data_IF_029532063582
#
_entry.id   IF_029532063582
#
_cell.length_a   1.000
_cell.length_b   1.000
_cell.length_c   1.000
_cell.angle_alpha   90.00
_cell.angle_beta   90.00
_cell.angle_gamma   90.00
#
_symmetry.space_group_name_H-M   'P 1'
#
loop_
_entity.id
_entity.type
_entity.pdbx_description
1 polymer ?
#
# COMPACT_ATOMS: atom_id res chain seq x y z
N UNK A 1 -28.70 31.98 30.51
CA UNK A 1 -28.46 31.84 29.28
C UNK A 1 -27.68 30.77 29.06
N UNK A 2 -28.45 29.46 28.58
CA UNK A 2 -28.37 28.33 28.49
C UNK A 2 -27.35 27.59 27.33
N UNK A 3 -26.34 27.27 27.88
CA UNK A 3 -25.56 26.41 27.01
C UNK A 3 -26.22 25.38 26.54
N UNK A 4 -26.25 25.32 25.03
CA UNK A 4 -26.86 24.77 24.34
C UNK A 4 -26.14 24.15 23.80
N UNK A 5 -25.42 22.80 24.75
CA UNK A 5 -24.89 21.69 24.48
C UNK A 5 -24.93 21.00 23.12
N UNK A 6 -23.90 21.09 21.85
CA UNK A 6 -24.25 20.26 20.71
C UNK A 6 -24.24 18.91 20.80
N UNK A 7 -25.45 17.95 20.97
CA UNK A 7 -25.11 16.65 21.32
C UNK A 7 -24.77 16.22 19.48
N UNK A 8 -23.29 15.81 19.74
CA UNK A 8 -22.90 14.88 18.38
C UNK A 8 -23.76 13.68 18.81
N UNK A 9 -24.32 13.56 18.31
CA UNK A 9 -25.10 12.16 18.31
C UNK A 9 -24.10 11.36 16.76
N UNK A 10 -23.24 10.54 16.68
CA UNK A 10 -22.53 9.40 16.40
C UNK A 10 -23.23 8.62 15.83
N UNK A 11 -24.57 8.59 14.83
CA UNK A 11 -25.17 7.25 14.76
C UNK A 11 -24.28 6.49 13.60
N UNK A 12 -24.16 5.65 14.06
CA UNK A 12 -23.45 4.42 13.52
C UNK A 12 -23.48 4.01 11.76
N UNK A 13 -22.48 4.66 11.24
CA UNK A 13 -22.73 4.10 9.75
C UNK A 13 -23.17 2.80 9.39
N UNK A 14 -24.07 2.50 8.47
CA UNK A 14 -24.62 0.75 8.43
C UNK A 14 -23.51 0.74 7.11
N UNK A 15 -23.40 -0.98 7.58
CA UNK A 15 -22.40 -1.96 6.74
C UNK A 15 -22.55 -1.25 5.26
N UNK A 16 -21.34 -1.21 4.28
CA UNK A 16 -21.44 -1.02 3.11
C UNK A 16 -22.41 0.02 2.76
N UNK A 17 -22.59 1.37 3.29
CA UNK A 17 -23.89 1.82 2.91
C UNK A 17 -23.85 2.42 1.64
N UNK A 18 -22.48 3.24 1.49
CA UNK A 18 -21.92 4.26 0.36
C UNK A 18 -22.16 3.12 -1.22
N UNK A 19 -21.56 1.93 -1.04
CA UNK A 19 -21.71 1.11 -1.90
C UNK A 19 -23.05 1.13 -2.47
N UNK A 20 -23.81 0.28 -1.17
CA UNK A 20 -25.55 0.38 -1.72
C UNK A 20 -26.35 1.40 -1.88
N UNK A 21 -25.76 2.28 -1.74
CA UNK A 21 -26.45 4.21 -2.56
C UNK A 21 -25.94 4.04 -3.77
N UNK A 22 -24.67 3.98 -4.23
CA UNK A 22 -24.48 4.10 -5.06
C UNK A 22 -25.62 3.10 -6.34
N UNK A 23 -25.28 1.86 -6.01
CA UNK A 23 -26.29 1.34 -6.24
C UNK A 23 -27.45 1.09 -7.14
N UNK A 24 -28.33 2.06 -5.28
CA UNK A 24 -29.84 1.91 -5.23
C UNK A 24 -29.71 3.49 -6.70
N UNK A 25 -28.48 4.38 -6.08
CA UNK A 25 -28.65 5.64 -7.32
C UNK A 25 -28.62 5.26 -8.73
N UNK A 26 -27.35 4.45 -9.00
CA UNK A 26 -27.70 3.68 -10.58
C UNK A 26 -29.16 3.34 -11.02
N UNK A 27 -29.57 2.25 -10.25
CA UNK A 27 -30.68 1.98 -10.19
C UNK A 27 -32.15 3.26 -10.73
N UNK A 28 -32.16 3.47 -9.76
CA UNK A 28 -32.94 4.80 -10.34
C UNK A 28 -32.53 5.54 -11.34
N UNK A 29 -31.43 5.35 -11.75
CA UNK A 29 -31.29 6.46 -12.77
C UNK A 29 -31.58 5.59 -14.41
N UNK A 30 -32.35 4.28 -13.84
CA UNK A 30 -32.68 3.28 -15.15
C UNK A 30 -31.23 2.43 -15.42
N UNK A 31 -29.84 2.50 -14.92
CA UNK A 31 -29.12 1.45 -14.85
C UNK A 31 -29.62 0.11 -14.70
N UNK A 32 -28.87 -0.81 -15.49
CA UNK A 32 -29.41 -2.36 -14.92
C UNK A 32 -28.40 -3.46 -14.52
N UNK A 33 -28.75 -3.85 -13.33
CA UNK A 33 -27.91 -4.58 -12.72
C UNK A 33 -27.24 -5.55 -12.77
N UNK A 34 -26.14 -5.67 -14.12
CA UNK A 34 -25.77 -7.30 -14.82
C UNK A 34 -25.12 -8.00 -13.97
N UNK A 35 -24.60 -7.93 -12.59
CA UNK A 35 -23.59 -8.78 -11.89
C UNK A 35 -24.47 -8.42 -10.56
N UNK A 36 -24.74 -9.15 -9.62
CA UNK A 36 -25.06 -8.79 -8.26
C UNK A 36 -23.67 -8.22 -7.58
N UNK A 37 -23.87 -6.94 -6.41
CA UNK A 37 -22.53 -6.32 -5.98
C UNK A 37 -22.35 -7.55 -4.85
N UNK A 38 -20.57 -7.14 -4.82
CA UNK A 38 -19.83 -7.73 -3.77
C UNK A 38 -19.92 -6.48 -2.33
N UNK A 39 -20.24 -6.51 -1.43
CA UNK A 39 -19.70 -5.98 -0.17
C UNK A 39 -19.07 -6.68 0.99
N UNK A 40 -18.33 -6.21 0.56
CA UNK A 40 -16.63 -6.12 1.69
C UNK A 40 -16.82 -7.04 2.93
N UNK A 41 -16.13 -7.30 3.71
CA UNK A 41 -16.19 -6.75 5.17
C UNK A 41 -15.14 -7.02 5.78
N UNK A 42 -14.11 -6.11 6.47
CA UNK A 42 -12.94 -6.41 6.79
C UNK A 42 -13.06 -7.18 8.50
N UNK A 43 -14.20 -7.20 8.75
CA UNK A 43 -14.33 -7.86 10.15
C UNK A 43 -14.46 -9.18 9.69
N UNK A 44 -14.14 -9.95 8.30
CA UNK A 44 -14.59 -11.22 8.51
C UNK A 44 -13.18 -12.08 8.67
N UNK A 45 -12.72 -13.21 9.13
CA UNK A 45 -11.68 -13.82 9.38
C UNK A 45 -10.43 -13.85 8.36
N UNK A 46 -10.86 -13.41 7.08
CA UNK A 46 -9.67 -13.22 6.01
C UNK A 46 -9.95 -11.89 5.16
N UNK A 47 -10.59 -11.34 6.09
CA UNK A 47 -10.42 -9.37 5.90
C UNK A 47 -11.77 -9.51 4.81
N UNK A 48 -11.28 -8.04 3.40
CA UNK A 48 -12.24 -7.96 2.85
C UNK A 48 -12.06 -8.98 1.65
N UNK A 49 -10.74 -10.15 1.67
CA UNK A 49 -10.64 -10.56 0.74
C UNK A 49 -12.05 -12.60 0.50
N UNK A 50 -12.41 -12.87 1.93
CA UNK A 50 -13.56 -13.62 1.91
C UNK A 50 -14.61 -13.27 0.94
N UNK A 51 -15.12 -11.86 1.09
CA UNK A 51 -15.77 -11.13 0.31
C UNK A 51 -15.76 -11.24 -1.10
N UNK A 52 -14.65 -10.79 -1.49
CA UNK A 52 -13.68 -10.27 -2.21
C UNK A 52 -13.57 -11.52 -3.74
N UNK A 53 -12.60 -12.16 -2.97
CA UNK A 53 -12.37 -13.08 -4.15
C UNK A 53 -13.45 -14.27 -4.45
N UNK A 54 -14.56 -15.04 -3.96
CA UNK A 54 -15.54 -15.65 -4.55
C UNK A 54 -16.69 -14.64 -5.33
N UNK A 55 -16.58 -13.09 -5.15
CA UNK A 55 -17.32 -12.66 -6.07
C UNK A 55 -16.49 -12.05 -7.37
N UNK A 56 -15.44 -11.88 -7.33
CA UNK A 56 -14.13 -11.77 -8.33
C UNK A 56 -14.24 -12.73 -9.18
N UNK A 57 -14.29 -13.82 -8.91
CA UNK A 57 -14.34 -15.36 -9.60
C UNK A 57 -15.55 -15.36 -10.15
N UNK A 58 -16.66 -15.40 -9.47
CA UNK A 58 -18.01 -15.29 -10.30
C UNK A 58 -18.54 -14.21 -10.68
N UNK A 59 -17.68 -12.90 -10.74
CA UNK A 59 -18.09 -12.19 -11.63
C UNK A 59 -17.00 -12.21 -12.93
N UNK A 60 -15.88 -12.90 -13.12
CA UNK A 60 -15.19 -13.14 -14.49
C UNK A 60 -15.66 -14.10 -15.06
N UNK A 61 -16.42 -15.22 -14.67
CA UNK A 61 -16.93 -16.13 -15.12
C UNK A 61 -18.18 -15.36 -15.84
N UNK A 62 -18.81 -14.62 -15.19
CA UNK A 62 -20.68 -14.45 -15.84
C UNK A 62 -19.95 -12.85 -17.03
N UNK A 63 -18.86 -12.31 -16.61
CA UNK A 63 -17.97 -11.47 -17.80
C UNK A 63 -18.10 -12.12 -19.05
N UNK A 64 -17.29 -13.56 -18.93
CA UNK A 64 -16.91 -14.49 -20.08
C UNK A 64 -18.23 -15.15 -20.93
N UNK A 65 -19.42 -15.82 -20.22
CA UNK A 65 -20.17 -16.01 -20.45
C UNK A 65 -21.29 -14.86 -21.11
N UNK A 66 -21.58 -13.74 -20.79
CA UNK A 66 -21.94 -12.66 -21.43
C UNK A 66 -21.78 -11.72 -22.38
N UNK A 67 -20.48 -11.96 -22.38
CA UNK A 67 -19.54 -10.96 -23.02
C UNK A 67 -18.03 -11.23 -23.39
N UNK A 68 -17.83 -12.34 -24.63
CA UNK A 68 -17.34 -13.14 -24.79
C UNK A 68 -16.16 -12.43 -25.83
N UNK A 69 -14.62 -13.11 -25.46
CA UNK A 69 -13.52 -12.19 -25.64
C UNK A 69 -13.88 -12.20 -27.43
N UNK A 70 -13.27 -11.44 -27.82
CA UNK A 70 -12.90 -11.56 -29.71
C UNK A 70 -12.46 -12.51 -30.34
N UNK A 71 -13.07 -12.97 -31.60
CA UNK A 71 -11.87 -14.17 -32.29
C UNK A 71 -10.44 -14.40 -32.16
N UNK A 72 -9.59 -15.61 -31.66
CA UNK A 72 -8.66 -15.35 -31.62
C UNK A 72 -7.43 -14.26 -30.40
N UNK A 73 -8.52 -13.82 -29.44
CA UNK A 73 -8.06 -13.29 -28.14
C UNK A 73 -8.30 -14.31 -26.86
N UNK A 74 -7.35 -14.59 -26.59
CA UNK A 74 -7.58 -15.81 -25.20
C UNK A 74 -7.73 -15.10 -23.62
N UNK A 75 -8.11 -15.50 -22.70
CA UNK A 75 -7.61 -14.86 -21.58
C UNK A 75 -6.20 -15.02 -20.59
N UNK A 76 -5.79 -13.82 -20.47
CA UNK A 76 -4.44 -14.04 -19.90
C UNK A 76 -4.83 -15.15 -18.59
N UNK A 77 -3.62 -15.93 -18.52
CA UNK A 77 -3.89 -17.08 -17.55
C UNK A 77 -3.49 -16.35 -16.18
N UNK A 78 -4.33 -16.48 -15.27
CA UNK A 78 -3.32 -15.78 -13.62
C UNK A 78 -2.64 -15.98 -13.10
N UNK A 79 -2.21 -16.90 -13.64
CA UNK A 79 -0.15 -17.06 -13.28
C UNK A 79 0.48 -15.84 -14.17
N UNK A 80 0.17 -15.43 -15.18
CA UNK A 80 0.59 -14.54 -16.17
C UNK A 80 0.95 -13.40 -15.30
N UNK A 81 2.15 -12.72 -14.98
CA UNK A 81 2.60 -11.50 -15.16
C UNK A 81 2.35 -10.45 -16.20
N UNK A 82 1.10 -9.30 -15.53
CA UNK A 82 1.18 -8.41 -16.13
C UNK A 82 2.37 -7.13 -16.33
N UNK A 83 2.22 -6.79 -17.69
CA UNK A 83 3.30 -5.73 -17.75
C UNK A 83 3.33 -4.89 -16.69
N UNK A 84 4.64 -4.55 -16.10
CA UNK A 84 4.82 -3.51 -15.10
C UNK A 84 4.05 -1.81 -15.45
N UNK A 85 3.52 -1.40 -14.29
CA UNK A 85 3.25 0.16 -14.50
C UNK A 85 4.44 0.94 -14.30
N UNK A 86 5.22 0.46 -13.97
CA UNK A 86 6.80 1.47 -13.92
C UNK A 86 7.98 0.73 -13.91
N UNK A 87 8.78 1.20 -14.68
CA UNK A 87 10.14 0.98 -15.10
C UNK A 87 11.26 1.53 -14.21
N UNK A 88 12.10 0.93 -13.57
CA UNK A 88 13.25 1.34 -12.72
C UNK A 88 14.24 1.26 -13.25
N UNK A 89 15.00 2.33 -13.76
CA UNK A 89 16.23 2.15 -14.56
C UNK A 89 16.98 2.92 -13.77
N UNK A 90 18.63 2.07 -13.24
CA UNK A 90 19.81 3.08 -12.84
C UNK A 90 20.30 4.45 -14.14
N UNK A 91 20.63 5.44 -13.39
CA UNK A 91 20.99 6.21 -13.86
C UNK A 91 22.79 6.22 -14.27
N UNK A 92 23.53 6.13 -15.25
CA UNK A 92 24.45 6.36 -15.92
C UNK A 92 24.73 4.33 -15.20
N UNK A 93 24.75 3.28 -15.74
CA UNK A 93 24.81 1.88 -15.96
C UNK A 93 26.42 1.90 -15.88
N UNK A 94 27.18 1.72 -15.14
CA UNK A 94 28.88 1.33 -14.93
C UNK A 94 28.66 0.17 -16.00
N UNK A 95 28.89 0.29 -16.81
CA UNK A 95 29.33 -1.54 -17.62
C UNK A 95 30.04 -1.74 -17.63
N UNK A 96 29.46 -3.20 -16.68
CA UNK A 96 30.58 -4.07 -15.41
C UNK A 96 30.84 -4.90 -16.78
N UNK A 97 31.90 -5.24 -17.40
CA UNK A 97 32.28 -5.94 -19.09
C UNK A 97 32.17 -7.15 -18.50
N UNK A 98 32.45 -7.48 -16.91
CA UNK A 98 32.38 -9.08 -16.92
C UNK A 98 31.73 -9.41 -16.01
N UNK A 99 29.80 -9.19 -15.72
CA UNK A 99 29.22 -10.47 -15.03
C UNK A 99 28.36 -11.73 -16.08
N UNK A 100 28.97 -12.48 -16.41
CA UNK A 100 27.89 -13.84 -17.14
C UNK A 100 26.41 -13.86 -16.14
N UNK A 101 25.43 -12.89 -15.97
CA UNK A 101 24.31 -13.27 -15.44
C UNK A 101 23.76 -15.12 -15.87
N UNK A 102 24.11 -15.43 -15.30
CA UNK A 102 23.31 -16.82 -15.77
C UNK A 102 22.27 -16.43 -14.88
N UNK A 103 20.95 -16.20 -15.31
CA UNK A 103 19.57 -16.42 -15.60
C UNK A 103 19.17 -17.74 -15.54
N UNK A 104 19.58 -18.57 -14.35
CA UNK A 104 19.01 -19.90 -14.20
C UNK A 104 17.50 -19.39 -13.29
N UNK A 105 16.46 -18.97 -14.58
CA UNK A 105 15.36 -18.95 -13.80
C UNK A 105 15.04 -20.43 -12.95
N UNK A 106 14.82 -20.67 -11.90
CA UNK A 106 14.49 -21.60 -11.11
C UNK A 106 13.58 -21.77 -11.68
N UNK A 107 12.56 -22.45 -12.12
CA UNK A 107 11.03 -22.58 -12.49
C UNK A 107 10.68 -23.82 -11.46
N UNK A 108 10.97 -23.00 -9.94
CA UNK A 108 10.21 -23.26 -8.64
C UNK A 108 9.71 -22.61 -7.60
N UNK A 109 8.70 -21.92 -8.83
CA UNK A 109 7.44 -21.27 -7.45
C UNK A 109 6.81 -22.50 -7.36
N UNK A 110 7.06 -23.00 -5.79
CA UNK A 110 6.53 -23.34 -4.64
C UNK A 110 4.77 -23.32 -5.32
N UNK A 111 4.41 -24.34 -5.37
CA UNK A 111 2.99 -24.84 -5.08
C UNK A 111 2.83 -24.34 -3.54
N UNK A 112 1.97 -23.19 -3.44
CA UNK A 112 1.84 -22.48 -1.45
C UNK A 112 0.55 -23.57 -1.26
N UNK A 113 0.32 -24.82 -1.53
CA UNK A 113 -0.24 -25.93 -0.62
C UNK A 113 -0.24 -25.60 0.62
N UNK A 114 -1.57 -25.09 1.29
CA UNK A 114 -1.95 -24.60 2.87
C UNK A 114 -0.95 -23.92 3.88
N UNK A 115 -1.73 -22.89 4.40
CA UNK A 115 -1.95 -22.26 5.20
C UNK A 115 -0.24 -22.76 6.11
N UNK A 116 0.22 -21.62 6.76
CA UNK A 116 0.66 -21.54 7.73
C UNK A 116 0.62 -19.96 8.17
N UNK A 117 -1.13 -19.96 8.74
CA UNK A 117 -1.59 -19.53 10.46
C UNK A 117 -0.37 -20.40 11.37
N UNK A 118 1.07 -20.30 11.17
CA UNK A 118 1.74 -20.58 12.31
C UNK A 118 1.80 -19.70 13.49
N UNK A 119 0.64 -19.98 14.08
CA UNK A 119 0.62 -18.69 15.66
C UNK A 119 2.25 -19.72 16.16
N UNK A 120 3.15 -18.86 15.52
CA UNK A 120 4.42 -18.90 16.14
C UNK A 120 4.52 -17.65 17.90
N UNK A 121 4.31 -18.05 18.81
CA UNK A 121 4.35 -17.65 19.93
C UNK A 121 4.97 -16.24 19.71
N UNK A 122 4.47 -14.86 19.47
CA UNK A 122 5.10 -13.81 19.26
C UNK A 122 6.37 -13.91 20.08
N UNK A 123 7.67 -13.58 20.03
CA UNK A 123 8.66 -13.12 20.60
C UNK A 123 8.86 -11.95 20.64
N UNK A 124 8.89 -11.34 22.50
CA UNK A 124 9.02 -10.22 22.01
C UNK A 124 10.65 -9.62 22.02
N UNK A 125 11.62 -10.56 21.14
CA UNK A 125 12.44 -10.40 20.85
C UNK A 125 11.95 -9.79 19.39
N UNK A 126 11.34 -10.36 18.31
CA UNK A 126 10.65 -9.43 17.65
C UNK A 126 10.08 -8.22 18.11
N UNK A 127 9.80 -7.70 18.83
CA UNK A 127 9.49 -6.77 18.98
C UNK A 127 10.58 -5.48 18.52
N UNK A 128 10.67 -5.09 17.54
CA UNK A 128 11.55 -4.38 16.95
C UNK A 128 11.87 -2.91 17.83
N UNK A 129 12.63 -3.14 18.69
CA UNK A 129 13.83 -2.37 19.52
C UNK A 129 14.49 -1.73 18.36
N UNK A 130 14.13 -1.08 17.24
CA UNK A 130 15.06 -0.53 16.74
C UNK A 130 15.89 0.83 17.07
N UNK A 131 17.14 0.70 17.51
CA UNK A 131 18.02 1.66 18.02
C UNK A 131 18.23 2.64 17.02
N UNK A 132 18.15 2.26 15.14
CA UNK A 132 18.19 3.58 14.51
C UNK A 132 17.12 4.27 13.98
N UNK A 133 16.86 5.26 14.24
CA UNK A 133 15.47 6.02 13.40
C UNK A 133 15.16 6.07 12.06
N UNK A 134 14.27 6.17 11.33
CA UNK A 134 14.54 6.44 10.20
C UNK A 134 14.94 7.33 9.20
N UNK A 135 15.63 8.03 8.16
CA UNK A 135 15.92 9.09 7.79
C UNK A 135 14.93 10.54 8.32
N UNK A 136 15.50 11.51 8.43
CA UNK A 136 15.07 12.57 8.84
C UNK A 136 15.22 13.29 7.23
N UNK A 137 15.00 12.66 6.24
CA UNK A 137 14.83 13.30 4.88
C UNK A 137 13.02 13.92 4.86
N UNK A 138 12.80 14.79 4.29
CA UNK A 138 11.28 15.27 3.98
C UNK A 138 11.01 14.87 2.83
N UNK A 139 9.75 14.67 2.35
CA UNK A 139 9.54 14.62 1.15
C UNK A 139 8.66 15.52 0.81
N UNK A 140 8.74 15.78 -0.70
CA UNK A 140 7.69 16.60 -1.10
C UNK A 140 6.21 16.10 -1.25
N UNK A 141 5.38 16.05 -0.47
CA UNK A 141 4.09 15.23 -0.42
C UNK A 141 2.87 16.68 -1.19
N UNK A 142 2.35 16.51 -2.14
CA UNK A 142 1.50 17.54 -2.53
C UNK A 142 0.13 18.24 -1.50
N UNK A 143 0.01 18.79 -0.89
CA UNK A 143 -0.68 19.49 0.24
C UNK A 143 -0.16 19.27 1.54
N UNK A 144 0.95 18.69 1.83
CA UNK A 144 1.19 18.03 3.30
C UNK A 144 1.98 19.40 3.70
N UNK A 145 1.96 19.47 4.93
CA UNK A 145 2.86 20.18 5.96
C UNK A 145 3.73 19.33 6.88
N UNK A 146 4.49 20.17 6.86
CA UNK A 146 5.57 19.39 8.27
C UNK A 146 5.51 19.71 9.63
N UNK A 147 5.42 19.38 10.37
CA UNK A 147 5.14 19.34 11.73
C UNK A 147 6.35 19.16 12.79
N UNK A 148 7.00 19.71 13.97
CA UNK A 148 7.41 19.95 14.83
C UNK A 148 6.93 18.89 15.79
N UNK A 149 7.55 17.67 16.34
CA UNK A 149 7.20 17.33 17.28
C UNK A 149 8.05 17.67 18.45
N UNK A 150 7.06 18.55 19.58
CA UNK A 150 7.57 18.86 20.72
C UNK A 150 7.75 18.07 21.82
N UNK A 151 6.84 16.88 21.77
CA UNK A 151 6.35 16.32 23.02
C UNK A 151 5.77 15.15 22.48
N UNK A 152 6.42 14.33 23.10
CA UNK A 152 6.23 12.72 23.31
C UNK A 152 6.47 11.76 24.67
N UNK A 153 5.01 11.89 25.05
CA UNK A 153 4.80 11.20 25.99
C UNK A 153 4.10 9.74 26.58
N UNK A 154 4.39 8.90 27.22
CA UNK A 154 3.86 7.84 27.32
C UNK A 154 2.73 8.41 28.76
N UNK A 155 1.74 7.85 28.31
CA UNK A 155 0.22 8.03 29.38
C UNK A 155 0.19 6.72 29.66
N UNK A 156 0.39 5.80 29.50
CA UNK A 156 0.57 4.19 30.44
C UNK A 156 1.30 4.46 30.98
N UNK A 157 1.20 2.94 32.29
CA UNK A 157 2.02 2.48 33.04
C UNK A 157 3.27 1.97 31.89
N UNK A 158 4.37 1.93 33.12
CA UNK A 158 5.72 1.81 32.37
C UNK A 158 5.60 -0.32 32.13
N UNK A 159 5.06 -1.14 32.85
CA UNK A 159 4.76 -2.19 32.96
C UNK A 159 3.40 -2.76 31.81
N UNK A 160 2.58 -1.68 31.48
CA UNK A 160 1.40 -1.81 30.85
C UNK A 160 1.99 -2.34 29.54
N UNK A 161 1.59 -3.72 28.87
CA UNK A 161 1.96 -4.52 27.80
C UNK A 161 1.49 -3.37 26.32
N UNK A 162 0.52 -2.53 26.17
CA UNK A 162 0.54 -1.15 25.32
C UNK A 162 1.49 -0.14 25.72
N UNK A 163 1.94 0.80 24.99
CA UNK A 163 2.55 2.11 24.95
C UNK A 163 1.58 2.92 24.27
N UNK A 164 0.70 3.99 25.13
CA UNK A 164 -0.07 4.67 24.22
C UNK A 164 1.01 5.72 25.03
N UNK A 165 0.57 7.04 23.95
CA UNK A 165 1.30 8.50 23.98
C UNK A 165 0.70 9.38 23.54
N UNK A 166 0.98 10.41 24.37
CA UNK A 166 0.33 11.74 24.21
C UNK A 166 2.04 12.39 23.19
N UNK A 167 1.54 13.02 22.03
CA UNK A 167 1.87 13.85 21.28
C UNK A 167 1.72 15.14 21.38
N UNK A 168 2.18 16.48 20.88
CA UNK A 168 2.66 17.66 20.78
C UNK A 168 3.35 18.15 19.77
N UNK A 169 2.35 18.39 18.50
CA UNK A 169 3.07 18.87 17.21
C UNK A 169 2.96 20.12 16.95
N UNK A 170 4.09 20.72 16.65
CA UNK A 170 4.21 22.91 16.51
C UNK A 170 4.13 22.51 14.87
N UNK A 171 3.79 23.38 14.43
CA UNK A 171 3.68 23.99 13.17
C UNK A 171 4.05 26.09 12.61
N UNK A 172 4.81 25.68 12.14
CA UNK A 172 5.26 27.63 11.34
C UNK A 172 3.88 28.08 10.95
N UNK A 173 3.54 29.22 11.22
CA UNK A 173 1.71 29.65 10.88
C UNK A 173 0.14 28.92 11.60
N UNK A 174 -0.39 29.23 10.79
CA UNK A 174 -2.03 28.62 11.28
C UNK A 174 -2.75 27.41 10.60
N UNK A 175 -2.96 26.48 11.50
CA UNK A 175 -3.81 25.38 11.02
C UNK A 175 -5.04 25.81 11.50
N UNK A 176 -6.01 25.44 10.80
CA UNK A 176 -7.52 25.22 11.42
C UNK A 176 -7.79 24.22 11.27
N UNK A 177 -8.46 23.75 12.89
CA UNK A 177 -8.75 22.87 13.11
C UNK A 177 -9.96 22.38 13.58
N UNK A 178 -10.55 21.37 14.12
CA UNK A 178 -11.75 21.52 14.79
C UNK A 178 -11.53 20.17 16.09
N UNK A 179 -12.09 19.97 17.26
CA UNK A 179 -11.94 18.76 18.03
C UNK A 179 -12.96 17.78 16.87
N UNK A 180 -12.46 16.76 16.44
CA UNK A 180 -13.07 15.36 15.76
C UNK A 180 -12.29 15.28 14.46
N UNK A 181 -11.40 16.53 14.04
CA UNK A 181 -10.82 16.76 12.65
C UNK A 181 -9.67 15.34 12.92
N UNK A 182 -9.10 14.67 11.76
CA UNK A 182 -8.41 13.95 11.20
C UNK A 182 -6.64 14.51 11.01
N UNK A 183 -5.80 14.00 11.88
CA UNK A 183 -4.18 14.46 11.15
C UNK A 183 -3.77 12.89 10.61
N UNK A 184 -3.26 13.36 8.99
CA UNK A 184 -2.82 12.20 8.27
C UNK A 184 -1.11 12.14 8.53
N UNK A 185 -0.51 11.13 9.12
CA UNK A 185 0.62 11.26 9.53
C UNK A 185 1.42 9.85 8.26
N UNK A 186 2.21 10.48 7.67
CA UNK A 186 3.00 9.73 6.63
C UNK A 186 4.71 8.78 6.97
N UNK A 187 4.23 7.53 7.54
CA UNK A 187 5.31 7.10 8.19
C UNK A 187 6.16 6.47 7.02
N UNK A 188 7.02 6.38 7.75
CA UNK A 188 8.40 5.82 7.27
C UNK A 188 9.03 4.15 7.66
N UNK A 189 9.13 3.60 6.76
CA UNK A 189 9.89 2.34 6.98
C UNK A 189 11.37 2.10 8.13
N UNK A 190 11.19 1.16 9.17
CA UNK A 190 12.66 1.32 9.56
C UNK A 190 13.70 0.71 8.77
N UNK A 191 15.39 1.63 9.17
CA UNK A 191 16.27 1.18 8.43
C UNK A 191 16.27 -0.20 8.44
N UNK A 192 16.13 -1.12 9.55
CA UNK A 192 16.23 -2.65 9.63
C UNK A 192 15.53 -3.46 8.50
N UNK A 193 14.67 -2.96 8.39
CA UNK A 193 13.16 -3.98 7.99
C UNK A 193 13.65 -3.62 6.63
N UNK A 194 13.91 -2.28 5.79
CA UNK A 194 14.39 -1.91 3.87
C UNK A 194 15.44 -2.99 3.99
N UNK A 195 16.40 -2.79 5.25
CA UNK A 195 18.16 -3.43 4.53
C UNK A 195 17.66 -4.78 4.61
N UNK A 196 17.11 -5.64 5.94
CA UNK A 196 16.60 -6.81 5.86
C UNK A 196 16.03 -7.24 4.74
N UNK A 197 15.20 -7.12 3.71
CA UNK A 197 14.65 -6.74 2.39
C UNK A 197 15.57 -7.11 1.43
N UNK A 198 16.17 -5.86 1.25
CA UNK A 198 17.45 -5.52 0.68
C UNK A 198 18.27 -6.76 0.57
N UNK A 199 19.13 -7.46 1.49
CA UNK A 199 19.12 -8.41 2.11
C UNK A 199 19.06 -9.61 1.15
N UNK A 200 17.43 -9.94 1.43
CA UNK A 200 16.86 -11.32 1.19
C UNK A 200 17.25 -11.28 -0.19
N UNK A 201 16.48 -10.41 -0.91
CA UNK A 201 16.53 -10.11 -2.35
C UNK A 201 17.58 -9.93 -3.50
N UNK A 202 19.00 -9.69 -2.72
CA UNK A 202 20.06 -9.76 -3.20
C UNK A 202 20.29 -8.55 -4.15
N UNK A 203 19.86 -7.26 -3.63
CA UNK A 203 19.77 -6.02 -3.91
C UNK A 203 20.84 -5.07 -3.49
N UNK A 204 21.76 -5.49 -2.49
CA UNK A 204 22.63 -4.79 -1.74
C UNK A 204 23.40 -3.84 -2.78
N UNK A 205 23.40 -4.69 -3.83
CA UNK A 205 24.61 -4.17 -5.02
C UNK A 205 24.12 -3.04 -5.39
N UNK A 206 22.70 -2.99 -5.73
CA UNK A 206 22.13 -2.23 -6.40
C UNK A 206 21.11 -0.79 -6.06
N UNK A 207 20.74 -1.11 -4.40
CA UNK A 207 19.71 -0.37 -3.90
C UNK A 207 20.44 1.26 -3.40
N UNK A 208 21.28 1.70 -3.76
CA UNK A 208 21.67 3.18 -3.30
C UNK A 208 22.13 3.67 -4.62
N UNK A 209 22.31 3.04 -5.79
CA UNK A 209 22.20 3.21 -7.18
C UNK A 209 20.86 4.75 -7.64
N UNK A 210 21.81 5.53 -7.85
CA UNK A 210 20.63 6.71 -8.53
C UNK A 210 19.96 6.13 -9.89
N UNK A 211 17.90 6.40 -9.29
CA UNK A 211 17.16 5.69 -10.27
C UNK A 211 16.78 6.89 -10.87
N UNK A 212 16.00 6.71 -12.26
CA UNK A 212 14.83 6.90 -12.89
C UNK A 212 13.69 6.16 -13.08
N UNK A 213 12.41 6.69 -12.73
CA UNK A 213 11.46 5.83 -12.59
C UNK A 213 10.79 6.35 -13.69
N UNK A 214 10.27 5.45 -14.55
CA UNK A 214 9.82 5.62 -15.59
C UNK A 214 8.03 5.34 -15.77
N UNK A 215 7.23 5.88 -15.71
CA UNK A 215 5.80 5.20 -16.12
C UNK A 215 5.78 4.12 -17.47
N UNK A 216 5.70 2.82 -17.11
CA UNK A 216 5.40 2.50 -18.22
C UNK A 216 4.62 2.87 -19.39
N UNK A 217 3.40 3.40 -19.25
CA UNK A 217 2.48 4.04 -20.02
C UNK A 217 3.19 5.07 -20.96
N UNK A 218 3.78 5.63 -20.49
CA UNK A 218 4.83 6.49 -21.49
C UNK A 218 6.03 5.59 -22.39
N UNK A 219 5.82 4.25 -22.34
CA UNK A 219 7.00 3.51 -22.94
C UNK A 219 6.23 2.93 -24.37
N UNK A 220 6.60 3.07 -25.62
CA UNK A 220 6.23 3.01 -26.66
C UNK A 220 5.53 1.62 -26.72
N UNK A 221 5.70 0.69 -25.96
CA UNK A 221 4.90 -0.74 -26.62
C UNK A 221 3.99 -0.77 -24.83
N UNK A 222 3.44 -0.10 -24.13
CA UNK A 222 3.15 -0.26 -22.84
C UNK A 222 1.40 -0.59 -22.97
N UNK A 223 0.64 -1.69 -22.74
CA UNK A 223 -0.82 -1.42 -23.29
C UNK A 223 -1.59 0.13 -22.60
N UNK A 224 -2.43 0.42 -23.51
CA UNK A 224 -3.11 1.76 -22.89
C UNK A 224 -3.87 2.13 -21.71
N UNK A 225 -3.89 1.09 -21.08
CA UNK A 225 -4.63 1.05 -19.50
C UNK A 225 -4.13 1.19 -18.17
N UNK A 226 -2.54 1.31 -18.51
CA UNK A 226 -1.89 1.15 -17.25
C UNK A 226 -1.81 2.59 -16.74
N UNK A 227 -2.98 3.17 -16.11
CA UNK A 227 -2.92 3.95 -15.38
C UNK A 227 -2.18 4.05 -14.17
N UNK A 228 -1.01 4.09 -14.21
CA UNK A 228 0.34 4.19 -12.80
C UNK A 228 -0.49 5.21 -11.76
N UNK A 229 -0.91 4.25 -10.54
CA UNK A 229 -1.58 4.57 -9.38
C UNK A 229 -0.95 5.17 -8.45
N UNK A 230 0.32 4.79 -8.41
CA UNK A 230 1.08 5.53 -7.30
C UNK A 230 1.43 6.51 -6.89
N UNK A 231 1.34 7.28 -6.29
CA UNK A 231 2.01 8.62 -5.87
C UNK A 231 3.55 8.74 -5.38
N UNK A 232 4.12 8.13 -6.09
CA UNK A 232 5.37 8.02 -5.45
C UNK A 232 6.17 9.43 -5.07
N UNK A 233 6.74 9.81 -3.90
CA UNK A 233 7.39 11.01 -3.43
C UNK A 233 8.92 10.85 -2.88
N UNK A 234 9.65 11.54 -3.32
CA UNK A 234 11.16 11.73 -3.44
C UNK A 234 11.80 12.69 -2.67
N UNK A 235 12.65 12.53 -2.34
CA UNK A 235 13.39 13.47 -1.53
C UNK A 235 14.07 14.69 -3.07
N UNK A 236 13.91 15.69 -2.61
CA UNK A 236 14.39 17.08 -3.15
C UNK A 236 15.70 17.28 -3.83
N UNK A 237 16.59 17.05 -4.65
CA UNK A 237 17.91 17.90 -5.34
C UNK A 237 18.81 16.44 -5.20
N UNK A 238 17.92 15.61 -5.34
CA UNK A 238 18.84 14.49 -5.79
C UNK A 238 18.08 13.24 -6.80
N UNK A 239 18.11 12.02 -7.44
CA UNK A 239 17.77 11.08 -8.17
C UNK A 239 17.13 10.39 -7.15
N UNK A 240 16.18 9.47 -6.85
CA UNK A 240 15.63 8.36 -5.89
C UNK A 240 16.69 7.53 -5.87
N UNK A 241 16.62 6.71 -5.15
CA UNK A 241 17.16 4.96 -4.85
C UNK A 241 16.30 4.00 -5.12
N UNK A 242 16.19 2.69 -5.09
CA UNK A 242 15.75 1.82 -4.67
C UNK A 242 15.36 1.56 -3.04
N UNK A 243 16.78 1.95 -2.04
CA UNK A 243 16.05 2.32 -0.67
C UNK A 243 15.32 3.31 -0.19
N UNK A 244 15.08 4.71 -1.52
CA UNK A 244 13.72 5.34 -1.17
C UNK A 244 13.05 5.03 -1.59
N UNK A 245 12.31 4.15 -1.96
CA UNK A 245 11.33 3.57 -2.94
C UNK A 245 11.10 2.18 -1.63
N UNK A 246 11.91 1.99 -1.04
CA UNK A 246 11.21 1.16 0.30
C UNK A 246 10.92 1.73 1.58
N UNK A 247 11.82 2.36 2.08
CA UNK A 247 11.34 3.37 2.84
C UNK A 247 10.97 4.48 3.24
N UNK A 248 10.14 4.71 2.05
CA UNK A 248 9.44 5.69 1.66
C UNK A 248 7.74 5.84 1.51
N UNK A 249 7.50 4.94 0.66
CA UNK A 249 6.61 4.38 -0.93
C UNK A 249 5.72 3.26 -0.50
N UNK A 250 6.57 2.05 0.08
CA UNK A 250 5.93 0.96 -0.16
C UNK A 250 5.41 0.18 1.23
N UNK A 251 4.68 -0.22 1.56
CA UNK A 251 4.45 -0.90 2.70
C UNK A 251 4.93 -2.45 2.62
N UNK A 252 6.21 -2.62 3.41
CA UNK A 252 6.76 -3.82 3.48
C UNK A 252 6.58 -4.98 4.48
N UNK A 253 5.86 -4.38 5.31
CA UNK A 253 5.42 -4.85 6.71
C UNK A 253 3.97 -5.29 6.42
N UNK A 254 3.44 -4.85 5.80
CA UNK A 254 1.70 -5.20 5.55
C UNK A 254 1.82 -6.88 5.36
N UNK A 255 0.65 -7.52 5.74
CA UNK A 255 0.80 -8.97 5.28
C UNK A 255 0.63 -8.86 3.54
N UNK A 256 1.09 -9.42 2.61
CA UNK A 256 0.72 -9.55 0.76
C UNK A 256 -0.61 -10.06 1.15
N UNK A 257 -1.18 -9.47 -0.07
CA UNK A 257 -2.72 -9.53 -0.50
C UNK A 257 -2.31 -10.98 -1.55
N UNK A 258 -3.36 -11.83 -1.53
CA UNK A 258 -3.42 -12.72 -2.29
C UNK A 258 -4.01 -13.03 -3.70
#
# INVERSE_FOLDING_TARGET
MDGGGVNVVCAPVPFNWAARKVHRRLQQLGANEFYARGEGDEQHDEGTDGAFVPWSLGFKKHLQENYPLPEGVEPIADEEFLPPNYILQIVNPETDSDTQTQNNASSNMNEGTNDPCLKEPFDTADLITDETPPPDDILDIPGHRVLTLTKNIRITAEDHFQDVRHLTLEIEGNIRYQPGDVLTLYPKNFPADVNSLIALQGWTSVADKPLSVIDSAAHPTSPPFTAALLDLHFVIGRPPTLRDILTHNLDITAIPRR
#
